data_IF_946495162933
#
_entry.id   IF_946495162933
#
_cell.length_a   1.000
_cell.length_b   1.000
_cell.length_c   1.000
_cell.angle_alpha   90.00
_cell.angle_beta   90.00
_cell.angle_gamma   90.00
#
_symmetry.space_group_name_H-M   'P 1'
#
loop_
_entity.id
_entity.type
_entity.pdbx_description
1 polymer ?
#
# COMPACT_ATOMS: atom_id res chain seq x y z
N UNK A 1 2.38 20.19 0.19
CA UNK A 1 1.14 19.32 -0.20
C UNK A 1 0.47 18.12 0.72
N UNK A 2 -0.85 18.53 1.11
CA UNK A 2 -1.82 17.68 1.98
C UNK A 2 -2.08 16.73 0.99
N UNK A 3 -1.68 15.53 1.55
CA UNK A 3 -2.16 14.18 1.42
C UNK A 3 -3.09 13.82 2.42
N UNK A 4 -4.28 13.20 1.86
CA UNK A 4 -5.82 12.59 2.44
C UNK A 4 -5.74 10.87 2.57
N UNK A 5 -5.76 10.61 3.88
CA UNK A 5 -5.14 9.35 3.77
C UNK A 5 -6.82 8.61 3.88
N UNK A 6 -7.14 7.44 3.99
CA UNK A 6 -7.88 6.46 4.65
C UNK A 6 -7.28 5.18 4.17
N UNK A 7 -7.38 4.57 5.32
CA UNK A 7 -7.48 3.38 5.97
C UNK A 7 -8.49 2.21 6.40
N UNK A 8 -8.48 1.31 5.76
CA UNK A 8 -9.23 0.01 6.14
C UNK A 8 -8.61 -0.90 6.36
N UNK A 9 -8.92 -1.48 7.93
CA UNK A 9 -8.74 -2.43 8.07
C UNK A 9 -9.28 -4.18 7.72
N UNK A 10 -9.47 -4.56 6.75
CA UNK A 10 -9.91 -5.74 6.16
C UNK A 10 -9.52 -6.09 4.87
N UNK A 11 -9.23 -7.77 4.85
CA UNK A 11 -9.10 -8.15 3.58
C UNK A 11 -9.75 -8.33 2.39
N UNK A 12 -11.02 -8.10 2.65
CA UNK A 12 -12.44 -7.94 1.31
C UNK A 12 -11.62 -7.11 0.21
N UNK A 13 -12.29 -7.14 -1.27
CA UNK A 13 -11.86 -6.11 -1.86
C UNK A 13 -12.79 -5.21 -1.75
N UNK A 14 -12.42 -3.92 -1.77
CA UNK A 14 -12.81 -2.77 -1.87
C UNK A 14 -13.09 -2.12 -3.48
N UNK A 15 -14.59 -1.57 -3.33
CA UNK A 15 -14.99 -1.29 -4.81
C UNK A 15 -14.98 0.74 -5.05
N UNK A 16 -15.38 0.57 -6.43
CA UNK A 16 -15.22 1.80 -6.75
C UNK A 16 -16.45 3.20 -5.51
N UNK A 17 -17.23 2.72 -5.44
CA UNK A 17 -17.97 3.59 -4.39
C UNK A 17 -17.10 4.09 -3.50
N UNK A 18 -16.22 3.36 -2.54
CA UNK A 18 -15.88 3.83 -1.94
C UNK A 18 -14.40 4.82 -2.01
N UNK A 19 -13.83 4.15 -3.03
CA UNK A 19 -12.52 5.13 -3.78
C UNK A 19 -13.23 6.03 -4.15
N UNK A 20 -14.55 6.39 -4.42
CA UNK A 20 -15.02 8.22 -4.92
C UNK A 20 -15.51 9.36 -3.39
N UNK A 21 -15.67 8.16 -2.75
CA UNK A 21 -16.10 8.47 -1.16
C UNK A 21 -14.96 9.61 -0.86
N UNK A 22 -13.57 9.09 -1.06
CA UNK A 22 -12.67 9.54 -0.70
C UNK A 22 -12.04 10.84 -1.56
N UNK A 23 -11.96 10.23 -2.94
CA UNK A 23 -11.81 11.34 -4.38
C UNK A 23 -12.27 12.81 -3.89
N UNK A 24 -14.15 12.58 -3.35
CA UNK A 24 -14.82 13.48 -3.40
C UNK A 24 -14.30 13.91 -2.41
N UNK A 25 -14.00 14.00 -0.82
CA UNK A 25 -13.21 14.95 -0.02
C UNK A 25 -12.11 15.96 -0.55
N UNK A 26 -10.92 15.62 -1.82
CA UNK A 26 -9.75 16.02 -2.45
C UNK A 26 -10.32 17.78 -2.72
N UNK A 27 -9.61 18.66 -2.14
CA UNK A 27 -9.56 20.08 -2.38
C UNK A 27 -8.78 19.69 -4.09
N UNK A 28 -7.91 21.11 -4.11
CA UNK A 28 -7.37 21.52 -5.57
C UNK A 28 -6.27 21.19 -5.18
N UNK A 29 -4.94 20.40 -5.29
CA UNK A 29 -3.83 20.26 -5.20
C UNK A 29 -3.59 19.67 -4.04
N UNK A 30 -4.22 18.72 -3.98
CA UNK A 30 -4.39 17.78 -2.52
C UNK A 30 -4.06 15.95 -2.83
N UNK A 31 -3.39 15.93 -2.33
CA UNK A 31 -3.94 14.13 -2.87
C UNK A 31 -4.29 12.93 -1.85
N UNK A 32 -4.53 12.48 -2.39
CA UNK A 32 -5.00 11.01 -1.64
C UNK A 32 -4.88 9.54 -1.96
N UNK A 33 -4.98 8.87 -1.19
CA UNK A 33 -4.21 8.10 -0.61
C UNK A 33 -5.14 6.82 0.47
N UNK A 34 -5.53 5.59 -0.59
CA UNK A 34 -6.10 5.08 0.02
C UNK A 34 -5.35 3.37 0.46
N UNK A 35 -5.48 2.80 1.32
CA UNK A 35 -4.40 1.67 2.37
C UNK A 35 -5.54 0.80 2.31
N UNK A 36 -5.30 -0.86 1.89
CA UNK A 36 -6.41 -1.82 2.63
C UNK A 36 -5.30 -2.94 2.31
N UNK A 37 -5.70 -3.74 3.32
CA UNK A 37 -4.71 -5.45 3.25
C UNK A 37 -5.55 -6.72 2.60
N UNK A 38 -6.69 -5.98 1.82
CA UNK A 38 -7.28 -6.53 0.78
C UNK A 38 -6.87 -6.20 -0.67
N UNK A 39 -7.70 -6.36 -1.54
CA UNK A 39 -7.08 -5.56 -2.67
C UNK A 39 -8.53 -5.02 -3.71
N UNK A 40 -8.26 -4.41 -5.00
CA UNK A 40 -9.67 -3.15 -5.18
C UNK A 40 -10.28 -3.90 -6.43
N UNK A 41 -11.48 -3.79 -6.94
CA UNK A 41 -11.94 -4.16 -8.17
C UNK A 41 -11.33 -2.92 -8.98
N UNK A 42 -11.27 -3.99 -10.38
CA UNK A 42 -10.82 -3.48 -11.74
C UNK A 42 -11.22 -2.17 -11.82
N UNK A 43 -12.78 -1.94 -11.67
CA UNK A 43 -13.51 -0.19 -11.97
C UNK A 43 -12.62 0.71 -10.94
N UNK A 44 -12.09 0.11 -9.55
CA UNK A 44 -11.24 0.74 -8.52
C UNK A 44 -10.34 1.52 -9.09
N UNK A 45 -9.16 0.30 -9.44
CA UNK A 45 -8.04 0.77 -10.15
C UNK A 45 -8.34 1.50 -11.68
N UNK A 46 -9.13 1.73 -12.35
CA UNK A 46 -9.72 2.02 -13.54
C UNK A 46 -9.53 3.23 -12.65
N UNK A 47 -10.43 4.16 -11.98
CA UNK A 47 -10.14 5.27 -10.81
C UNK A 47 -8.98 6.33 -10.31
N UNK A 48 -8.05 5.05 -10.36
CA UNK A 48 -7.00 5.52 -10.24
C UNK A 48 -5.82 5.74 -10.74
N UNK A 49 -6.25 5.70 -12.15
CA UNK A 49 -5.55 5.55 -13.48
C UNK A 49 -5.90 7.05 -13.84
N UNK A 50 -7.71 7.60 -14.45
CA UNK A 50 -7.77 8.70 -14.37
C UNK A 50 -8.05 9.56 -13.63
N UNK A 51 -7.45 9.49 -12.07
CA UNK A 51 -7.01 10.65 -11.56
C UNK A 51 -5.98 11.09 -10.93
N UNK A 52 -5.29 11.94 -11.42
CA UNK A 52 -4.05 12.35 -10.43
C UNK A 52 -3.99 12.42 -10.10
N UNK A 53 -2.63 12.46 -8.40
CA UNK A 53 -3.06 12.53 -7.48
C UNK A 53 -3.77 11.92 -6.52
N UNK A 54 -4.52 10.91 -7.11
CA UNK A 54 -5.13 9.26 -6.89
C UNK A 54 -3.75 8.16 -6.19
N UNK A 55 -3.48 7.17 -5.13
CA UNK A 55 -2.84 6.13 -5.38
C UNK A 55 -3.59 5.29 -4.42
N UNK A 56 -3.44 3.94 -4.69
CA UNK A 56 -4.11 2.84 -4.06
C UNK A 56 -3.26 2.15 -3.81
N UNK A 57 -3.22 1.82 -2.59
CA UNK A 57 -2.30 0.61 -1.72
C UNK A 57 -3.15 -0.88 -1.54
N UNK A 58 -2.54 -1.77 -1.84
CA UNK A 58 -3.30 -2.84 -1.30
C UNK A 58 -2.75 -3.52 -0.06
N UNK A 59 -2.89 -4.77 -0.01
CA UNK A 59 -1.98 -5.49 1.03
C UNK A 59 -0.87 -6.14 1.00
N UNK A 60 -0.13 -6.30 -0.21
CA UNK A 60 0.66 -6.98 -1.15
C UNK A 60 2.04 -5.60 -1.17
N UNK A 61 1.11 -4.63 -1.38
CA UNK A 61 1.48 -3.30 -1.74
C UNK A 61 2.55 -2.83 0.06
N UNK A 62 1.60 -3.54 0.69
CA UNK A 62 2.06 -2.63 2.24
C UNK A 62 3.17 -3.79 2.65
N UNK A 63 2.82 -4.92 2.00
CA UNK A 63 4.03 -6.18 2.57
C UNK A 63 5.43 -5.70 1.97
N UNK A 64 5.22 -5.44 1.08
CA UNK A 64 6.32 -5.28 -0.29
C UNK A 64 7.09 -4.36 0.66
N UNK A 65 6.46 -2.59 0.85
CA UNK A 65 6.74 -1.74 1.38
C UNK A 65 7.41 -2.24 2.75
N UNK A 66 7.03 -3.02 3.90
CA UNK A 66 7.50 -3.46 4.71
C UNK A 66 8.80 -4.03 4.74
N UNK A 67 8.93 -5.19 3.78
CA UNK A 67 10.07 -5.62 3.31
C UNK A 67 11.47 -5.33 3.31
N UNK A 68 10.69 -4.22 2.21
CA UNK A 68 12.08 -3.50 1.31
C UNK A 68 12.58 -2.32 2.72
N UNK A 69 12.05 -2.09 3.46
CA UNK A 69 12.38 -0.92 4.23
C UNK A 69 12.30 -1.57 6.02
N UNK A 70 12.24 -2.69 6.18
CA UNK A 70 12.53 -3.20 7.54
C UNK A 70 13.25 -2.79 8.47
N UNK A 71 14.38 -2.85 7.62
CA UNK A 71 15.83 -2.59 8.83
C UNK A 71 15.76 -1.46 8.98
N UNK A 72 15.07 0.15 8.27
CA UNK A 72 14.39 1.27 8.35
C UNK A 72 13.48 1.53 9.78
N UNK A 73 12.98 0.16 9.75
CA UNK A 73 11.48 0.56 10.78
C UNK A 73 11.87 0.73 12.12
N UNK A 74 10.97 1.50 12.53
CA UNK A 74 11.37 1.69 14.37
C UNK A 74 10.97 0.58 14.91
N UNK A 75 12.22 0.45 16.11
CA UNK A 75 12.36 -1.08 16.73
C UNK A 75 10.88 -1.91 17.17
N UNK A 76 10.09 -0.67 17.66
CA UNK A 76 8.40 -1.27 18.52
C UNK A 76 7.78 -2.19 17.17
N UNK A 77 8.06 -1.44 15.88
CA UNK A 77 7.42 -2.25 15.13
C UNK A 77 8.15 -3.36 14.20
N UNK A 78 9.17 -3.35 14.47
CA UNK A 78 10.29 -5.05 14.19
C UNK A 78 9.66 -5.57 15.49
N UNK A 79 9.17 -5.39 16.46
CA UNK A 79 9.43 -6.09 17.79
C UNK A 79 7.51 -6.79 17.68
N UNK A 80 6.84 -5.98 17.00
CA UNK A 80 5.17 -6.35 16.59
C UNK A 80 5.37 -7.48 14.90
N UNK A 81 6.37 -7.35 14.36
CA UNK A 81 6.21 -7.80 13.37
C UNK A 81 7.82 -8.64 12.86
N UNK A 82 7.82 -9.61 13.76
CA UNK A 82 9.62 -9.93 14.05
C UNK A 82 9.99 -11.09 12.12
N UNK A 83 10.79 -10.50 11.57
CA UNK A 83 11.16 -11.18 10.35
C UNK A 83 12.33 -12.53 10.76
N UNK A 84 12.13 -13.06 9.63
CA UNK A 84 13.12 -14.33 10.08
C UNK A 84 14.17 -14.19 8.58
N UNK A 85 15.94 -14.19 9.16
CA UNK A 85 16.64 -14.25 7.94
C UNK A 85 16.46 -15.59 7.14
N UNK A 86 16.72 -15.90 5.76
CA UNK A 86 16.49 -16.76 5.38
C UNK A 86 18.06 -16.78 4.41
N UNK A 87 18.75 -17.42 4.87
CA UNK A 87 20.18 -17.53 4.28
C UNK A 87 19.94 -18.96 2.58
N UNK A 88 19.86 -17.47 1.58
CA UNK A 88 19.67 -18.67 0.31
C UNK A 88 20.75 -18.70 -0.10
N UNK A 89 21.65 -20.07 -0.26
CA UNK A 89 23.09 -20.64 -1.29
C UNK A 89 22.62 -20.12 -2.88
N UNK A 90 23.06 -18.89 -3.44
CA UNK A 90 23.28 -18.38 -3.90
C UNK A 90 24.10 -19.63 -5.34
N UNK A 91 23.32 -20.30 -6.30
CA UNK A 91 24.10 -21.01 -7.41
C UNK A 91 25.02 -20.76 -8.41
N UNK A 92 25.20 -19.05 -8.25
CA UNK A 92 25.98 -18.16 -8.59
C UNK A 92 27.29 -17.99 -8.41
N UNK A 93 28.11 -19.84 -8.82
CA UNK A 93 29.56 -19.66 -9.33
C UNK A 93 29.98 -18.16 -9.90
N UNK A 94 30.63 -17.75 -9.17
CA UNK A 94 31.37 -16.06 -9.80
C UNK A 94 32.91 -17.11 -10.50
N UNK A 95 32.40 -17.53 -11.98
CA UNK A 95 33.51 -17.72 -12.57
C UNK A 95 33.29 -17.48 -14.40
#
# INVERSE_FOLDING_TARGET
PLIKVQCKHHTGTIGSPEVQQLIGTQGLGELSLFVTLGSYTRDALAIERQRPGLRLLTGEDLVTMVLENYDKLPQRWRAEIPLTSVLVVSDSAED
#
